data_IF_365047863973
#
_entry.id   IF_365047863973
#
_cell.length_a   1.000
_cell.length_b   1.000
_cell.length_c   1.000
_cell.angle_alpha   90.00
_cell.angle_beta   90.00
_cell.angle_gamma   90.00
#
_symmetry.space_group_name_H-M   'P 1'
#
loop_
_entity.id
_entity.type
_entity.pdbx_description
1 polymer ?
#
# COMPACT_ATOMS: atom_id res chain seq x y z
N UNK A 1 0.07 5.62 4.06
CA UNK A 1 -0.29 4.70 5.04
C UNK A 1 -0.17 3.06 4.55
N UNK A 2 0.06 2.22 6.10
CA UNK A 2 0.57 1.07 5.35
C UNK A 2 -0.25 0.06 6.31
N UNK A 3 -0.55 -1.30 5.87
CA UNK A 3 -1.33 -2.32 6.37
C UNK A 3 -0.46 -3.40 6.28
N UNK A 4 -0.87 -4.27 7.54
CA UNK A 4 -0.54 -5.53 7.44
C UNK A 4 -1.57 -6.67 7.52
N UNK A 5 -1.37 -7.79 6.12
CA UNK A 5 -2.33 -8.65 5.81
C UNK A 5 -1.91 -9.95 6.45
N UNK A 6 -3.18 -10.31 7.19
CA UNK A 6 -3.50 -11.11 7.78
C UNK A 6 -4.62 -12.33 7.16
N UNK A 7 -4.83 -13.52 7.75
CA UNK A 7 -5.72 -14.58 6.76
C UNK A 7 -7.73 -13.81 7.19
N UNK A 8 -7.36 -13.45 8.03
CA UNK A 8 -8.83 -13.10 8.45
C UNK A 8 -9.40 -11.01 8.03
N UNK A 9 -7.95 -10.52 7.61
CA UNK A 9 -8.04 -9.14 7.13
C UNK A 9 -7.83 -8.78 5.59
N UNK A 10 -7.46 -9.84 4.98
CA UNK A 10 -7.35 -10.01 3.31
C UNK A 10 -8.31 -9.51 3.13
N UNK A 11 -9.51 -9.72 2.84
CA UNK A 11 -10.85 -9.37 2.21
C UNK A 11 -10.96 -7.94 2.57
N UNK A 12 -10.60 -7.55 4.01
CA UNK A 12 -11.19 -6.35 3.62
C UNK A 12 -9.86 -4.92 3.41
N UNK A 13 -8.47 -5.63 3.30
CA UNK A 13 -7.20 -4.71 3.41
C UNK A 13 -7.28 -4.34 1.74
N UNK A 14 -7.80 -5.51 1.00
CA UNK A 14 -7.48 -5.49 -0.38
C UNK A 14 -8.96 -4.97 -1.15
N UNK A 15 -10.07 -4.79 -0.38
CA UNK A 15 -11.01 -4.53 -0.89
C UNK A 15 -11.73 -3.00 -0.42
N UNK A 16 -12.49 -3.30 0.51
CA UNK A 16 -13.17 -2.43 1.62
C UNK A 16 -12.75 -1.38 1.40
N UNK A 17 -11.05 -1.32 2.89
CA UNK A 17 -10.62 -0.10 2.80
C UNK A 17 -9.54 0.40 1.29
N UNK A 18 -9.45 0.00 0.75
CA UNK A 18 -8.93 0.57 -0.75
C UNK A 18 -9.77 1.49 -1.58
N UNK A 19 -11.22 1.08 -1.19
CA UNK A 19 -12.31 2.05 -1.87
C UNK A 19 -12.44 3.09 -0.90
N UNK A 20 -12.51 2.51 0.93
CA UNK A 20 -12.26 3.80 1.45
C UNK A 20 -11.49 5.02 1.47
N UNK A 21 -10.19 4.39 1.06
CA UNK A 21 -9.13 5.76 1.20
C UNK A 21 -8.74 6.02 -0.30
N UNK A 22 -9.48 5.87 -1.27
CA UNK A 22 -9.39 6.85 -2.36
C UNK A 22 -10.27 8.15 -2.07
N UNK A 23 -11.55 7.58 -1.51
CA UNK A 23 -12.21 8.84 -1.32
C UNK A 23 -12.09 9.56 -0.33
N UNK A 24 -11.09 9.02 0.60
CA UNK A 24 -10.42 10.17 1.71
C UNK A 24 -9.26 10.62 0.58
N UNK A 25 -8.89 10.51 -0.51
CA UNK A 25 -7.44 10.95 -1.14
C UNK A 25 -6.07 10.81 -0.83
N UNK A 26 -6.37 9.16 0.15
CA UNK A 26 -4.81 8.65 0.45
C UNK A 26 -3.80 8.97 -0.48
N UNK A 27 -2.99 9.26 -0.62
CA UNK A 27 -1.92 9.33 -1.79
C UNK A 27 -1.15 7.93 -2.27
N UNK A 28 -0.90 7.66 -0.96
CA UNK A 28 0.03 6.52 -1.61
C UNK A 28 -0.52 5.53 0.12
N UNK A 29 -1.09 4.06 -0.51
CA UNK A 29 -1.31 3.27 0.49
C UNK A 29 -0.14 1.43 0.35
N UNK A 30 -0.02 1.38 1.64
CA UNK A 30 1.14 -0.05 1.30
C UNK A 30 0.20 -0.97 1.67
N UNK A 31 0.00 -2.53 0.90
CA UNK A 31 -0.83 -3.30 1.63
C UNK A 31 0.83 -4.50 1.38
N UNK A 32 1.11 -4.97 3.16
CA UNK A 32 1.86 -6.21 2.85
C UNK A 32 1.70 -7.42 3.09
N UNK A 33 1.91 -8.43 3.03
CA UNK A 33 0.81 -9.76 3.13
C UNK A 33 1.74 -10.32 3.04
N UNK A 34 2.36 -10.94 4.17
CA UNK A 34 3.57 -11.89 4.63
C UNK A 34 2.89 -13.43 4.09
N UNK A 35 1.76 -13.82 3.83
CA UNK A 35 1.16 -14.97 3.61
C UNK A 35 1.59 -15.34 1.84
N UNK A 36 1.78 -14.47 1.11
CA UNK A 36 2.33 -14.47 -0.24
C UNK A 36 3.36 -13.89 -0.35
N UNK A 37 4.37 -13.21 0.46
CA UNK A 37 5.45 -12.79 0.30
C UNK A 37 5.62 -11.56 -0.45
N UNK A 38 4.21 -10.77 -0.72
CA UNK A 38 4.51 -9.50 -1.58
C UNK A 38 4.03 -8.38 -0.55
N UNK A 39 4.54 -7.09 -0.92
CA UNK A 39 3.97 -5.78 -1.20
C UNK A 39 3.43 -5.27 -1.97
N UNK A 40 2.59 -4.41 -2.12
CA UNK A 40 1.34 -3.78 -2.93
C UNK A 40 1.74 -2.41 -2.47
N UNK A 41 2.12 -1.49 -3.12
CA UNK A 41 2.48 0.05 -3.11
C UNK A 41 0.87 0.44 -3.95
N UNK A 42 0.10 1.23 -3.21
CA UNK A 42 -1.39 1.58 -4.12
C UNK A 42 -1.28 3.36 -4.04
N UNK A 43 -0.95 3.73 -5.45
CA UNK A 43 -0.75 5.07 -5.93
C UNK A 43 -1.71 5.95 -6.17
N UNK A 44 -2.53 6.73 -5.81
CA UNK A 44 -4.06 7.20 -6.13
C UNK A 44 -3.75 8.53 -7.22
N UNK A 45 -3.88 8.06 -8.45
CA UNK A 45 -3.96 8.93 -9.35
C UNK A 45 -5.43 9.00 -9.92
N UNK A 46 -5.49 9.96 -10.68
CA UNK A 46 -6.79 10.60 -11.02
C UNK A 46 -8.16 9.59 -10.05
N UNK A 47 -8.37 9.53 -9.12
CA UNK A 47 -9.21 9.06 -8.21
C UNK A 47 -9.22 7.62 -8.20
N UNK A 48 -8.12 6.78 -8.61
CA UNK A 48 -8.18 5.48 -8.68
C UNK A 48 -6.96 4.89 -7.67
N UNK A 49 -6.76 4.05 -7.38
CA UNK A 49 -5.43 3.39 -7.46
C UNK A 49 -4.70 2.46 -8.11
N UNK A 50 -3.20 2.94 -8.79
CA UNK A 50 -3.06 2.04 -9.29
C UNK A 50 -1.88 1.18 -8.59
N UNK A 51 -1.58 0.04 -8.96
CA UNK A 51 -0.98 -1.25 -7.93
C UNK A 51 0.45 -1.40 -8.49
N UNK A 52 1.49 -1.48 -7.97
CA UNK A 52 2.75 -2.05 -8.31
C UNK A 52 3.06 -3.25 -7.22
N UNK A 53 3.34 -4.75 -7.31
CA UNK A 53 3.50 -5.48 -6.37
C UNK A 53 5.10 -5.80 -6.83
N UNK A 54 5.63 -5.60 -5.67
CA UNK A 54 6.92 -6.04 -4.88
C UNK A 54 7.36 -7.34 -4.45
N UNK A 55 8.01 -8.09 -4.51
CA UNK A 55 8.69 -9.36 -4.27
C UNK A 55 10.06 -9.32 -4.18
N UNK A 56 10.19 -10.21 -2.69
CA UNK A 56 11.35 -10.58 -2.34
C UNK A 56 12.49 -9.25 -1.87
N UNK A 57 13.04 -8.93 -2.44
CA UNK A 57 14.55 -8.06 -1.90
C UNK A 57 14.19 -6.68 -2.83
N UNK A 58 13.18 -6.52 -3.11
CA UNK A 58 12.81 -5.24 -4.27
C UNK A 58 12.93 -3.75 -3.11
N UNK A 59 13.51 -3.35 -3.29
CA UNK A 59 14.11 -1.88 -3.01
C UNK A 59 12.85 -0.85 -3.35
N UNK A 60 12.10 -0.33 -2.52
CA UNK A 60 10.55 -0.06 -2.56
C UNK A 60 11.05 1.75 -2.09
N UNK A 61 10.67 2.64 -2.92
CA UNK A 61 11.13 4.26 -2.70
C UNK A 61 9.76 4.82 -3.05
N UNK A 62 9.32 5.53 -1.04
CA UNK A 62 7.99 5.65 -1.23
C UNK A 62 8.37 7.69 -1.87
N UNK A 63 7.09 7.80 -2.61
CA UNK A 63 6.93 9.12 -3.46
C UNK A 63 6.62 10.17 -3.12
N UNK A 64 6.04 9.75 -1.19
CA UNK A 64 5.23 10.32 -0.66
C UNK A 64 5.79 10.75 0.95
N UNK A 65 7.01 9.99 1.35
CA UNK A 65 7.85 10.24 2.51
C UNK A 65 8.69 10.74 2.19
N UNK A 66 9.04 12.44 2.75
CA UNK A 66 10.31 12.97 2.36
C UNK A 66 11.03 12.06 3.30
N UNK A 67 12.34 12.00 2.21
CA UNK A 67 13.32 11.78 3.62
C UNK A 67 13.71 12.22 4.56
N UNK A 68 13.39 11.60 5.73
CA UNK A 68 13.63 11.73 7.02
C UNK A 68 14.84 12.62 7.31
N UNK A 69 15.08 14.22 7.35
CA UNK A 69 16.33 14.67 7.82
C UNK A 69 16.97 14.37 8.27
N UNK A 70 16.98 13.17 9.58
CA UNK A 70 17.86 13.33 10.76
C UNK A 70 18.50 11.36 10.56
N UNK A 71 18.28 10.81 9.66
CA UNK A 71 18.88 9.72 9.08
C UNK A 71 20.50 9.33 8.98
#
# INVERSE_FOLDING_TARGET
MVEVVSESTKRTDYRAKRAEYSVLNISEYWIVDPLVKTVTVLTLADGWYEEQVFVKSEAIISDTTDACPYA
#
